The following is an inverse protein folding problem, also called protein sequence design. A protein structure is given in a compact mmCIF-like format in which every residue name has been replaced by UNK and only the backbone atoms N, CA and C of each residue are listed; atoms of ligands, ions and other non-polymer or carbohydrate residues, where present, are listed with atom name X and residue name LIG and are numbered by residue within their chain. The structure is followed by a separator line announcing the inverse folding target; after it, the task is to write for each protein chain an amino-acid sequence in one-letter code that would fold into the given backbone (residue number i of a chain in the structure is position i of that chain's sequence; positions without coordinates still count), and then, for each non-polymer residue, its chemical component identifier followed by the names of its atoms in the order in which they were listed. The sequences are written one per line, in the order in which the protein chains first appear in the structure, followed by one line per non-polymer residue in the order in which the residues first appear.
data_IF_866992124122
#
_entry.id   IF_866992124122
#
_cell.length_a   1.000
_cell.length_b   1.000
_cell.length_c   1.000
_cell.angle_alpha   90.00
_cell.angle_beta   90.00
_cell.angle_gamma   90.00
#
_symmetry.space_group_name_H-M   'P 1'
#
loop_
_entity.id
_entity.type
_entity.pdbx_description
1 polymer ?
#
# COMPACT_ATOMS: atom_id res chain seq x y z
N UNK A 1 -15.15 5.02 29.68
CA UNK A 1 -14.78 5.29 28.33
C UNK A 1 -14.59 7.10 27.75
N UNK A 2 -13.74 6.62 26.60
CA UNK A 2 -12.70 8.11 25.89
C UNK A 2 -13.56 7.88 24.83
N UNK A 3 -13.30 9.55 24.05
CA UNK A 3 -13.48 9.41 22.24
C UNK A 3 -12.97 8.70 21.39
N UNK A 4 -12.94 8.84 20.59
CA UNK A 4 -12.64 7.97 19.55
C UNK A 4 -10.84 8.70 18.61
N UNK A 5 -11.20 10.23 19.03
CA UNK A 5 -9.98 11.00 19.20
C UNK A 5 -8.70 10.84 20.10
N UNK A 6 -8.90 10.38 21.23
CA UNK A 6 -8.37 9.60 22.49
C UNK A 6 -7.92 8.30 22.20
N UNK A 7 -8.60 7.47 21.29
CA UNK A 7 -8.46 6.62 21.48
C UNK A 7 -7.53 6.15 20.20
N UNK A 8 -7.72 6.93 19.01
CA UNK A 8 -6.53 6.89 18.35
C UNK A 8 -5.28 7.43 18.48
N UNK A 9 -5.61 8.63 19.43
CA UNK A 9 -3.82 9.14 20.16
C UNK A 9 -3.23 8.17 20.63
N UNK A 10 -4.02 7.65 21.65
CA UNK A 10 -3.42 6.95 22.81
C UNK A 10 -2.64 4.83 21.94
N UNK A 11 -3.58 5.14 20.83
CA UNK A 11 -3.11 3.86 19.99
C UNK A 11 -2.16 4.64 19.00
N UNK A 12 -1.84 5.53 18.75
CA UNK A 12 -0.66 5.89 17.51
C UNK A 12 0.75 6.50 18.56
N UNK A 13 0.46 6.80 19.53
CA UNK A 13 1.43 6.99 20.91
C UNK A 13 2.25 5.76 20.76
N UNK A 14 1.75 4.31 20.62
CA UNK A 14 2.50 3.63 20.66
C UNK A 14 2.97 2.48 19.46
N UNK A 15 3.37 4.05 18.52
CA UNK A 15 4.11 3.44 17.12
C UNK A 15 5.32 3.12 18.00
N UNK A 16 6.12 2.17 16.82
CA UNK A 16 7.08 1.37 17.28
C UNK A 16 8.39 0.90 15.96
N UNK A 17 9.48 1.53 15.91
CA UNK A 17 10.35 1.05 15.16
C UNK A 17 10.40 -0.48 15.40
N UNK A 18 10.14 -1.36 14.67
CA UNK A 18 10.97 -3.03 14.99
C UNK A 18 12.23 -3.29 14.54
N UNK A 19 12.69 -2.18 13.46
CA UNK A 19 13.71 -2.36 12.52
C UNK A 19 13.90 -2.32 11.04
N UNK A 20 14.92 -3.34 10.52
CA UNK A 20 14.89 -3.67 9.61
C UNK A 20 15.39 -5.17 9.27
N UNK A 21 14.90 -5.81 7.72
CA UNK A 21 15.22 -6.96 7.43
C UNK A 21 15.80 -6.64 6.12
N UNK A 22 16.69 -7.57 5.76
CA UNK A 22 16.71 -8.08 3.72
C UNK A 22 15.95 -9.05 3.16
N UNK A 23 15.42 -8.70 2.31
CA UNK A 23 14.52 -9.80 1.26
C UNK A 23 15.15 -8.94 0.01
N UNK A 24 14.72 -10.69 -0.82
CA UNK A 24 14.73 -10.35 -2.09
C UNK A 24 13.98 -9.18 -2.77
N UNK A 25 14.33 -8.55 -3.64
CA UNK A 25 13.28 -7.52 -4.44
C UNK A 25 12.07 -7.95 -5.30
N UNK A 26 12.04 -9.24 -5.21
CA UNK A 26 10.87 -9.61 -5.88
C UNK A 26 9.50 -10.25 -4.50
N UNK A 27 10.16 -9.88 -3.67
CA UNK A 27 9.27 -10.32 -2.47
C UNK A 27 9.01 -9.01 -1.84
N UNK A 28 9.11 -8.05 -2.13
CA UNK A 28 9.26 -6.91 -1.37
C UNK A 28 8.18 -5.64 -1.69
N UNK A 29 7.26 -6.26 -2.79
CA UNK A 29 5.79 -5.29 -2.77
C UNK A 29 5.51 -5.08 -1.95
N UNK A 30 4.71 -3.97 -1.89
CA UNK A 30 4.11 -2.98 -0.34
C UNK A 30 4.93 -3.54 1.07
N UNK A 31 6.20 -3.66 0.94
CA UNK A 31 7.21 -3.17 2.34
C UNK A 31 7.56 -1.95 1.86
N UNK A 32 8.11 -1.28 3.04
CA UNK A 32 8.59 0.28 2.95
C UNK A 32 9.57 0.12 3.17
N UNK A 33 10.62 0.74 2.02
CA UNK A 33 12.26 0.83 2.51
C UNK A 33 12.74 1.11 3.73
N UNK A 34 13.75 0.71 3.99
CA UNK A 34 14.44 1.15 5.21
C UNK A 34 15.49 2.08 5.04
N UNK A 35 16.38 1.52 3.63
CA UNK A 35 17.60 3.08 3.04
C UNK A 35 17.15 3.35 1.75
N UNK A 36 17.54 4.25 1.25
CA UNK A 36 18.16 5.11 -0.15
C UNK A 36 18.40 3.94 -1.02
N UNK A 37 17.67 4.19 -2.33
CA UNK A 37 18.34 3.22 -3.50
C UNK A 37 19.15 4.46 -4.54
N UNK A 38 19.74 3.85 -4.86
CA UNK A 38 20.65 4.87 -5.72
C UNK A 38 21.03 4.05 -6.90
N UNK A 39 20.96 5.26 -8.45
CA UNK A 39 21.71 5.09 -9.36
C UNK A 39 22.70 4.39 -9.48
N UNK A 40 23.14 2.81 -10.09
CA UNK A 40 24.04 2.59 -10.17
C UNK A 40 25.20 3.14 -11.56
N UNK A 41 24.30 4.10 -12.16
CA UNK A 41 25.41 4.80 -13.16
C UNK A 41 24.15 5.80 -13.88
N UNK A 42 24.35 6.19 -14.85
CA UNK A 42 23.74 7.52 -15.45
C UNK A 42 22.36 6.27 -15.79
N UNK A 43 21.38 7.22 -15.95
CA UNK A 43 20.41 6.94 -16.64
C UNK A 43 19.64 7.55 -17.30
N UNK A 44 19.55 7.56 -18.87
CA UNK A 44 19.90 6.16 -19.38
C UNK A 44 21.43 6.56 -19.87
N UNK A 45 22.09 5.13 -19.44
CA UNK A 45 24.28 4.74 -19.90
C UNK A 45 24.78 5.48 -20.62
N UNK A 46 23.61 5.16 -22.00
CA UNK A 46 24.24 6.30 -23.18
C UNK A 46 23.41 6.91 -23.87
N UNK A 47 23.54 8.03 -24.52
CA UNK A 47 23.07 8.66 -25.55
C UNK A 47 22.06 7.50 -26.51
N UNK A 48 20.86 7.99 -25.93
CA UNK A 48 20.15 6.70 -26.63
C UNK A 48 19.14 7.32 -27.83
N UNK A 49 18.75 5.96 -28.93
CA UNK A 49 17.73 6.89 -29.76
C UNK A 49 16.66 6.28 -29.19
N UNK A 50 15.66 6.91 -29.70
CA UNK A 50 14.04 6.95 -29.71
C UNK A 50 13.25 6.68 -30.63
N UNK A 51 13.73 7.06 -31.86
CA UNK A 51 12.82 6.50 -33.08
C UNK A 51 13.89 5.70 -33.98
N UNK A 52 13.44 5.07 -35.03
CA UNK A 52 13.55 4.17 -35.85
C UNK A 52 14.20 5.07 -36.81
N UNK A 53 14.96 4.88 -37.75
CA UNK A 53 15.41 5.87 -38.98
C UNK A 53 16.78 5.83 -38.92
N UNK A 54 17.64 7.31 -39.27
CA UNK A 54 19.02 7.19 -39.66
C UNK A 54 19.33 7.95 -38.82
N UNK A 55 20.96 7.95 -38.37
CA UNK A 55 21.88 8.67 -37.16
C UNK A 55 22.56 9.19 -38.49
N UNK A 56 22.86 10.95 -38.10
CA UNK A 56 23.50 11.75 -39.41
C UNK A 56 24.24 12.21 -38.03
N UNK A 57 25.27 12.98 -38.80
CA UNK A 57 25.61 14.44 -38.41
C UNK A 57 25.13 15.91 -38.70
N UNK A 58 24.64 16.49 -37.84
CA UNK A 58 23.86 17.32 -38.57
C UNK A 58 24.48 18.42 -39.09
N UNK A 59 25.73 18.75 -38.90
CA UNK A 59 26.74 19.63 -39.68
C UNK A 59 26.39 19.46 -41.46
N UNK A 60 26.38 18.13 -41.89
CA UNK A 60 25.72 17.70 -43.03
C UNK A 60 24.93 18.32 -43.82
N UNK A 61 23.69 18.39 -42.84
CA UNK A 61 22.31 18.89 -42.95
C UNK A 61 22.63 20.56 -43.02
N UNK A 62 23.15 20.92 -42.44
CA UNK A 62 23.42 22.59 -42.48
C UNK A 62 24.48 22.72 -43.84
N UNK A 63 25.15 22.26 -43.98
CA UNK A 63 26.17 22.56 -45.43
C UNK A 63 25.48 21.73 -46.87
N UNK A 64 23.93 21.53 -46.51
CA UNK A 64 22.91 21.16 -47.62
C UNK A 64 23.24 20.01 -48.52
N UNK A 65 23.56 18.92 -47.51
CA UNK A 65 23.68 17.68 -47.74
C UNK A 65 21.96 16.83 -47.38
N UNK A 66 21.09 16.36 -48.36
CA UNK A 66 19.39 16.30 -48.05
C UNK A 66 19.84 14.67 -48.73
N UNK A 67 20.16 13.57 -49.47
CA UNK A 67 20.69 12.08 -49.40
C UNK A 67 21.83 11.86 -48.50
N UNK A 68 22.06 10.79 -47.94
CA UNK A 68 23.21 9.84 -47.32
C UNK A 68 22.86 8.55 -47.57
N UNK A 69 24.36 8.14 -47.47
CA UNK A 69 24.60 6.60 -47.92
C UNK A 69 24.06 5.70 -46.44
N UNK A 70 23.85 4.77 -46.91
CA UNK A 70 23.64 4.03 -45.42
C UNK A 70 24.86 2.97 -45.44
N UNK A 71 25.66 3.22 -44.16
CA UNK A 71 26.73 2.32 -44.59
C UNK A 71 26.42 0.74 -43.78
N UNK A 72 25.94 0.58 -42.89
CA UNK A 72 24.97 -0.16 -42.31
C UNK A 72 23.66 -0.24 -41.26
N UNK A 73 23.28 -0.64 -41.00
CA UNK A 73 22.16 -1.41 -39.97
C UNK A 73 22.63 -1.28 -38.38
N UNK A 74 22.15 -0.54 -37.40
CA UNK A 74 22.45 -1.05 -35.75
C UNK A 74 21.36 -0.78 -35.07
N UNK A 75 21.18 -2.29 -34.58
CA UNK A 75 19.85 -2.32 -33.54
C UNK A 75 20.35 -2.44 -32.24
N UNK A 76 19.53 -2.33 -31.38
CA UNK A 76 19.44 -1.92 -29.81
C UNK A 76 20.47 -3.42 -29.64
N UNK A 77 21.49 -2.67 -28.67
CA UNK A 77 22.37 -4.08 -28.10
C UNK A 77 23.90 -4.08 -28.83
N UNK A 78 23.35 -3.80 -29.93
CA UNK A 78 24.74 -3.62 -31.26
C UNK A 78 25.75 -2.73 -30.54
N UNK A 79 27.00 -3.02 -30.43
CA UNK A 79 28.41 -1.95 -30.56
C UNK A 79 28.01 -0.91 -31.69
N UNK A 80 27.91 0.70 -30.64
CA UNK A 80 28.09 1.64 -32.22
C UNK A 80 29.00 1.68 -33.14
N UNK A 81 28.46 1.74 -34.08
CA UNK A 81 29.73 2.05 -35.52
C UNK A 81 29.64 3.47 -35.72
N UNK A 82 30.50 4.02 -36.27
CA UNK A 82 31.12 5.58 -36.86
C UNK A 82 31.09 6.02 -38.16
N UNK A 83 30.54 6.99 -38.63
CA UNK A 83 30.50 7.11 -39.49
C UNK A 83 32.07 7.80 -40.35
N UNK A 84 32.06 7.85 -41.45
CA UNK A 84 33.76 8.01 -42.02
C UNK A 84 33.58 9.38 -42.95
N UNK A 85 32.54 9.82 -43.43
CA UNK A 85 31.98 10.43 -44.43
C UNK A 85 30.68 11.42 -44.08
N UNK A 86 30.59 12.47 -43.92
CA UNK A 86 29.66 13.52 -43.63
C UNK A 86 28.33 12.91 -44.37
N UNK A 87 28.26 12.44 -45.59
CA UNK A 87 27.36 11.87 -46.32
C UNK A 87 26.79 10.54 -46.34
N UNK A 88 27.67 9.89 -44.98
CA UNK A 88 27.04 8.60 -44.52
C UNK A 88 26.03 8.96 -43.20
N UNK A 89 25.25 7.83 -43.33
CA UNK A 89 24.51 7.75 -41.75
C UNK A 89 24.42 6.01 -41.61
N UNK A 90 23.87 6.24 -40.16
CA UNK A 90 23.73 4.99 -39.87
C UNK A 90 21.93 4.42 -39.69
N UNK A 91 21.73 3.72 -40.23
CA UNK A 91 20.27 3.06 -40.10
C UNK A 91 20.20 2.58 -38.68
N UNK A 92 19.40 3.13 -38.20
CA UNK A 92 19.54 3.19 -36.26
C UNK A 92 17.99 2.89 -36.04
N UNK A 93 17.76 1.39 -35.23
CA UNK A 93 17.00 1.31 -34.46
C UNK A 93 16.65 2.20 -33.35
N UNK A 94 15.22 2.31 -32.59
CA UNK A 94 14.98 2.89 -31.40
C UNK A 94 15.34 1.70 -30.28
N UNK A 95 16.29 2.76 -29.57
CA UNK A 95 16.90 1.60 -27.86
C UNK A 95 18.29 1.60 -28.17
N UNK A 96 18.58 1.67 -29.43
CA UNK A 96 20.29 1.37 -29.93
C UNK A 96 21.22 2.66 -29.14
N UNK A 97 22.33 2.73 -29.10
CA UNK A 97 23.53 3.48 -28.93
C UNK A 97 23.94 4.23 -29.82
N UNK A 98 23.84 6.21 -29.83
CA UNK A 98 23.79 6.40 -30.78
C UNK A 98 25.34 6.55 -31.48
N UNK A 99 25.97 6.19 -32.65
CA UNK A 99 27.16 6.07 -33.16
C UNK A 99 27.93 7.96 -32.68
N UNK A 100 29.03 7.78 -32.09
CA UNK A 100 29.83 8.66 -31.59
C UNK A 100 29.85 10.02 -32.48
N UNK A 101 29.78 10.08 -34.09
CA UNK A 101 30.03 10.78 -35.02
C UNK A 101 28.42 11.72 -35.40
N UNK A 102 27.47 11.02 -34.80
CA UNK A 102 26.34 11.59 -34.79
C UNK A 102 25.85 11.99 -33.91
N UNK A 103 24.96 13.43 -33.99
CA UNK A 103 24.36 14.01 -32.72
C UNK A 103 22.61 14.17 -33.72
N UNK A 104 22.22 13.80 -34.48
CA UNK A 104 20.80 13.48 -35.13
C UNK A 104 20.65 12.67 -35.42
N UNK A 105 19.09 12.37 -35.14
CA UNK A 105 18.41 10.75 -35.79
C UNK A 105 17.36 11.80 -36.58
N UNK A 106 17.00 11.13 -37.50
CA UNK A 106 15.74 11.42 -38.50
C UNK A 106 14.96 10.21 -38.42
N UNK A 107 13.35 9.97 -37.77
CA UNK A 107 12.88 8.77 -38.35
C UNK A 107 12.28 9.00 -39.68
N UNK A 108 11.96 7.39 -39.98
CA UNK A 108 11.56 6.90 -41.60
C UNK A 108 10.68 7.57 -41.82
N UNK A 109 9.57 7.99 -41.03
CA UNK A 109 8.37 9.20 -42.08
C UNK A 109 8.92 10.41 -42.49
N UNK A 110 9.91 10.47 -42.69
CA UNK A 110 10.60 12.17 -42.87
C UNK A 110 11.66 11.32 -43.71
N UNK A 111 11.90 10.34 -44.27
CA UNK A 111 12.54 10.04 -44.99
C UNK A 111 12.04 8.84 -46.41
N UNK A 112 12.89 8.62 -47.82
CA UNK A 112 12.57 8.05 -48.87
C UNK A 112 13.80 7.31 -48.99
N UNK A 113 13.94 5.90 -48.29
CA UNK A 113 14.87 5.06 -48.60
C UNK A 113 14.66 4.17 -49.82
N UNK A 114 15.67 4.47 -50.29
CA UNK A 114 15.98 4.07 -51.72
C UNK A 114 17.19 2.87 -52.11
N UNK A 115 17.55 1.89 -52.89
CA UNK A 115 19.09 1.51 -52.78
C UNK A 115 20.13 1.84 -52.05
N UNK A 116 19.71 1.75 -50.81
CA UNK A 116 20.90 1.99 -50.03
C UNK A 116 20.97 3.42 -49.58
N UNK A 117 20.41 4.27 -49.94
CA UNK A 117 20.43 6.28 -50.09
C UNK A 117 19.06 5.94 -48.87
N UNK A 118 19.15 7.19 -48.00
CA UNK A 118 18.50 7.83 -47.67
C UNK A 118 17.92 9.15 -47.91
N UNK A 119 17.21 9.42 -48.33
CA UNK A 119 17.19 11.05 -48.61
C UNK A 119 15.84 11.44 -47.94
N UNK A 120 15.99 12.60 -47.58
CA UNK A 120 14.96 13.73 -46.76
C UNK A 120 13.99 14.11 -47.70
N UNK A 121 12.97 14.17 -46.98
CA UNK A 121 11.65 14.47 -46.98
C UNK A 121 10.95 15.36 -46.62
N UNK A 122 12.04 16.04 -45.75
CA UNK A 122 11.32 17.28 -45.24
C UNK A 122 12.26 18.27 -45.11
N UNK A 123 12.44 19.15 -44.38
CA UNK A 123 13.43 20.58 -44.14
C UNK A 123 13.60 20.72 -42.44
N UNK A 124 12.07 20.63 -42.11
CA UNK A 124 12.05 20.68 -40.43
C UNK A 124 13.18 19.38 -39.43
N UNK A 125 14.31 19.79 -40.09
CA UNK A 125 15.07 18.64 -39.58
C UNK A 125 15.82 19.43 -38.32
N UNK A 126 16.51 19.28 -36.90
CA UNK A 126 16.47 20.11 -35.65
C UNK A 126 17.90 19.45 -35.38
N UNK A 127 18.82 19.82 -34.85
CA UNK A 127 19.49 19.45 -34.14
C UNK A 127 19.46 18.69 -32.75
N UNK A 128 20.02 17.52 -32.81
CA UNK A 128 19.73 16.64 -31.67
C UNK A 128 18.12 16.24 -31.19
N UNK A 129 17.56 16.02 -32.41
CA UNK A 129 16.01 15.63 -32.39
C UNK A 129 16.25 13.78 -32.01
N UNK A 130 15.35 14.11 -31.60
CA UNK A 130 14.79 11.73 -31.59
C UNK A 130 16.40 11.06 -30.36
N UNK A 131 17.29 11.89 -30.09
CA UNK A 131 18.13 11.31 -28.93
C UNK A 131 17.17 11.62 -27.69
N UNK A 132 17.56 10.81 -26.44
CA UNK A 132 17.77 10.46 -24.86
C UNK A 132 18.93 10.63 -24.36
N UNK A 133 19.36 11.76 -23.87
CA UNK A 133 20.79 12.00 -23.90
C UNK A 133 21.37 11.37 -22.82
N UNK A 134 22.21 10.58 -22.40
CA UNK A 134 22.76 10.41 -21.18
C UNK A 134 22.81 10.58 -19.90
N UNK A 135 22.45 10.24 -18.96
CA UNK A 135 22.04 10.84 -17.34
C UNK A 135 20.84 11.71 -17.27
N UNK A 136 19.99 11.51 -18.32
CA UNK A 136 18.72 12.93 -18.55
C UNK A 136 17.82 12.76 -17.44
N UNK A 137 17.66 11.11 -17.14
CA UNK A 137 16.74 11.10 -15.99
C UNK A 137 17.35 10.86 -14.41
N UNK A 138 18.26 10.27 -14.81
CA UNK A 138 19.27 10.07 -13.42
C UNK A 138 20.54 10.44 -13.46
N UNK A 139 21.63 10.92 -12.88
CA UNK A 139 22.83 10.71 -12.48
C UNK A 139 23.30 9.47 -11.90
N UNK A 140 24.80 9.21 -11.86
CA UNK A 140 25.23 8.65 -11.12
C UNK A 140 24.85 8.64 -9.72
N UNK A 141 24.79 7.76 -8.35
CA UNK A 141 24.95 8.15 -7.16
C UNK A 141 23.11 9.12 -7.02
N UNK A 142 22.43 9.52 -7.83
CA UNK A 142 20.87 9.91 -7.11
C UNK A 142 19.91 9.27 -7.05
N UNK A 143 19.36 9.43 -6.00
CA UNK A 143 18.41 8.79 -4.95
C UNK A 143 17.22 8.34 -6.45
N UNK A 144 17.01 6.87 -6.86
CA UNK A 144 15.74 6.86 -7.74
C UNK A 144 14.75 6.00 -6.73
N UNK A 145 14.76 5.74 -5.14
CA UNK A 145 13.77 5.75 -4.45
C UNK A 145 14.12 5.96 -2.90
N UNK A 146 13.09 6.44 -2.40
CA UNK A 146 13.80 6.83 -0.92
C UNK A 146 13.38 6.68 -0.02
N UNK A 147 13.97 6.13 1.47
CA UNK A 147 13.71 5.46 2.83
C UNK A 147 12.30 6.18 3.30
N UNK A 148 11.88 5.25 3.37
CA UNK A 148 10.29 5.93 4.10
C UNK A 148 8.87 5.65 2.88
N UNK A 149 9.18 5.32 1.81
CA UNK A 149 8.22 4.72 0.35
C UNK A 149 7.94 3.74 0.43
N UNK A 150 6.50 3.35 0.66
CA UNK A 150 5.99 2.30 0.09
C UNK A 150 6.29 1.42 -1.48
N UNK A 151 7.21 0.71 -1.13
CA UNK A 151 7.28 -0.42 -2.52
C UNK A 151 6.17 -0.44 -3.25
N UNK A 152 6.21 0.42 -4.37
CA UNK A 152 5.12 0.60 -5.67
C UNK A 152 5.69 -0.81 -6.47
N UNK A 153 5.01 -1.34 -7.68
CA UNK A 153 5.56 -1.96 -8.58
C UNK A 153 6.37 -0.95 -9.72
N UNK A 154 6.38 0.57 -9.94
CA UNK A 154 6.79 1.05 -10.09
C UNK A 154 8.30 1.17 -9.87
N UNK A 155 8.68 1.41 -8.36
CA UNK A 155 9.68 1.19 -7.59
C UNK A 155 10.40 -0.26 -8.14
N UNK A 156 9.76 -1.44 -7.90
CA UNK A 156 10.56 -2.64 -8.26
C UNK A 156 10.84 -2.43 -9.78
N UNK A 157 10.12 -1.71 -10.64
CA UNK A 157 11.30 -1.71 -11.51
C UNK A 157 12.33 -0.50 -11.74
N UNK A 158 12.18 -0.07 -11.06
CA UNK A 158 13.72 1.02 -10.92
C UNK A 158 14.45 0.73 -10.10
N UNK A 159 14.35 -0.22 -9.26
CA UNK A 159 15.14 -1.52 -8.81
C UNK A 159 15.69 -2.53 -9.44
N UNK A 160 15.01 -2.76 -10.28
CA UNK A 160 15.16 -3.75 -11.39
C UNK A 160 16.45 -3.65 -12.40
N UNK A 161 16.37 -1.95 -12.60
CA UNK A 161 16.77 -1.63 -13.89
C UNK A 161 18.41 -0.84 -13.30
N UNK A 162 18.25 -0.47 -11.63
CA UNK A 162 20.05 -0.14 -11.12
C UNK A 162 20.23 -1.68 -10.26
N UNK A 163 20.09 -2.64 -11.03
CA UNK A 163 20.70 -4.19 -10.41
C UNK A 163 20.52 -4.58 -8.92
N UNK A 164 19.63 -3.75 -8.17
CA UNK A 164 19.55 -4.88 -6.79
C UNK A 164 18.93 -5.67 -7.15
N UNK A 165 19.03 -6.48 -6.09
CA UNK A 165 18.71 -7.83 -6.24
C UNK A 165 17.97 -8.48 -4.51
N UNK A 166 18.54 -7.60 -3.85
CA UNK A 166 18.36 -7.62 -2.43
C UNK A 166 17.65 -6.32 -1.95
N UNK A 167 16.92 -5.65 -0.88
CA UNK A 167 16.20 -4.64 -0.77
C UNK A 167 16.39 -4.79 0.96
N UNK A 168 16.59 -3.70 1.26
CA UNK A 168 16.21 -3.15 3.24
C UNK A 168 15.04 -2.78 3.52
N UNK A 169 14.09 -3.33 3.97
CA UNK A 169 12.75 -2.92 4.16
C UNK A 169 12.69 -3.00 5.45
N UNK A 170 11.54 -1.77 6.26
CA UNK A 170 11.12 -1.99 7.60
C UNK A 170 10.62 -3.40 7.49
N UNK A 171 10.95 -3.79 9.00
CA UNK A 171 10.30 -5.35 9.87
C UNK A 171 8.94 -4.57 10.45
N UNK A 172 7.89 -6.04 9.75
CA UNK A 172 6.96 -6.37 10.25
C UNK A 172 6.93 -6.90 11.87
N UNK A 173 6.16 -6.30 12.72
CA UNK A 173 5.86 -6.57 13.75
C UNK A 173 5.04 -7.89 13.81
N UNK A 174 5.64 -8.48 14.33
CA UNK A 174 5.73 -10.16 15.08
C UNK A 174 3.60 -10.43 15.87
N UNK A 175 2.95 -11.06 15.21
CA UNK A 175 1.30 -10.73 15.30
C UNK A 175 0.67 -12.10 15.71
N UNK A 176 -0.06 -12.03 16.46
CA UNK A 176 -0.88 -13.50 16.58
C UNK A 176 -2.06 -12.98 17.04
N UNK A 177 -3.35 -13.37 16.36
CA UNK A 177 -4.75 -13.56 16.23
C UNK A 177 -5.03 -14.73 16.94
N UNK A 178 -5.97 -14.09 18.36
CA UNK A 178 -6.39 -14.70 19.40
C UNK A 178 -8.32 -14.93 19.05
N UNK A 179 -9.17 -15.92 19.37
CA UNK A 179 -10.08 -15.86 19.60
C UNK A 179 -10.56 -16.61 21.04
N UNK A 180 -11.54 -16.46 21.92
CA UNK A 180 -11.92 -16.97 22.69
C UNK A 180 -13.50 -17.55 22.81
N UNK A 181 -14.04 -17.80 23.42
CA UNK A 181 -15.73 -18.43 23.61
C UNK A 181 -15.42 -19.93 23.00
N UNK A 182 -16.10 -20.73 23.86
CA UNK A 182 -16.91 -22.19 23.73
C UNK A 182 -18.02 -22.28 22.34
N UNK A 183 -18.05 -21.38 22.59
CA UNK A 183 -19.13 -21.20 21.11
C UNK A 183 -18.70 -21.39 19.64
N UNK A 184 -17.40 -21.12 19.58
CA UNK A 184 -16.68 -20.80 18.39
C UNK A 184 -15.78 -22.32 17.77
N UNK A 185 -16.23 -22.45 16.69
CA UNK A 185 -15.61 -23.90 16.18
C UNK A 185 -15.00 -23.68 14.76
N UNK A 186 -14.08 -24.38 14.44
CA UNK A 186 -13.24 -24.26 13.24
C UNK A 186 -14.39 -24.39 11.52
N UNK A 187 -13.85 -23.74 10.63
CA UNK A 187 -14.76 -23.63 9.56
C UNK A 187 -14.99 -24.43 9.09
N UNK A 188 -14.11 -26.04 8.52
CA UNK A 188 -15.16 -27.37 8.71
C UNK A 188 -15.67 -28.32 9.36
N UNK A 189 -16.24 -27.68 10.51
CA UNK A 189 -17.03 -28.45 11.82
C UNK A 189 -18.23 -27.88 11.14
N UNK A 190 -19.21 -28.44 11.36
CA UNK A 190 -20.42 -28.48 11.14
C UNK A 190 -20.95 -27.41 12.81
N UNK A 191 -21.38 -26.75 13.30
CA UNK A 191 -22.33 -26.18 14.63
C UNK A 191 -23.28 -26.77 14.65
N UNK A 192 -23.35 -27.38 15.91
CA UNK A 192 -24.92 -27.26 16.64
C UNK A 192 -25.52 -26.23 16.83
N UNK A 193 -26.83 -25.99 16.85
CA UNK A 193 -27.43 -25.33 17.65
C UNK A 193 -27.36 -23.91 18.36
N UNK A 194 -25.94 -23.88 19.05
CA UNK A 194 -25.70 -22.83 20.05
C UNK A 194 -24.29 -22.76 19.61
N UNK A 195 -23.76 -23.37 18.44
CA UNK A 195 -21.82 -22.86 17.91
C UNK A 195 -22.06 -22.25 16.89
N UNK A 196 -21.07 -21.07 17.01
CA UNK A 196 -20.84 -20.42 15.36
C UNK A 196 -19.42 -20.87 14.82
N UNK A 197 -19.45 -20.56 13.81
CA UNK A 197 -18.08 -20.81 12.63
C UNK A 197 -17.22 -19.94 13.07
N UNK A 198 -15.56 -20.13 13.54
CA UNK A 198 -14.82 -18.70 13.71
C UNK A 198 -14.42 -17.70 12.68
N UNK A 199 -15.34 -16.56 12.45
CA UNK A 199 -15.08 -15.79 11.01
C UNK A 199 -14.03 -14.89 11.13
N UNK A 200 -14.09 -14.20 12.71
CA UNK A 200 -13.30 -12.59 12.58
C UNK A 200 -11.65 -13.00 12.72
N UNK A 201 -11.76 -14.17 13.01
CA UNK A 201 -9.85 -14.68 12.66
C UNK A 201 -9.38 -14.23 11.12
N UNK A 202 -10.24 -15.31 10.65
CA UNK A 202 -10.20 -15.46 9.27
C UNK A 202 -10.31 -13.78 8.68
N UNK A 203 -11.44 -13.06 8.83
CA UNK A 203 -11.00 -11.60 8.36
C UNK A 203 -9.66 -10.74 8.66
N UNK A 204 -9.76 -11.13 9.97
CA UNK A 204 -8.46 -10.30 10.76
C UNK A 204 -6.95 -10.69 9.81
N UNK A 205 -6.95 -11.90 9.75
CA UNK A 205 -5.60 -12.69 8.72
C UNK A 205 -5.95 -11.56 7.37
N UNK A 206 -7.25 -12.25 6.60
CA UNK A 206 -7.05 -11.51 5.84
C UNK A 206 -6.75 -10.24 5.31
N UNK A 207 -7.03 -9.08 6.32
CA UNK A 207 -6.73 -7.72 5.95
C UNK A 207 -5.18 -7.83 6.27
N UNK A 208 -4.77 -8.59 6.99
CA UNK A 208 -3.39 -8.32 7.71
C UNK A 208 -2.55 -8.78 6.42
N UNK A 209 -2.87 -10.08 5.76
CA UNK A 209 -1.83 -10.33 4.75
C UNK A 209 -2.14 -9.42 3.01
N UNK A 210 -3.41 -8.43 3.46
CA UNK A 210 -3.68 -7.32 2.00
C UNK A 210 -2.22 -6.74 2.46
N UNK A 211 -2.00 -6.34 3.58
CA UNK A 211 -0.56 -5.19 4.34
C UNK A 211 0.59 -6.28 4.00
N UNK A 212 0.84 -7.30 3.67
CA UNK A 212 2.31 -8.22 3.70
C UNK A 212 2.82 -8.80 5.55
N UNK A 213 1.71 -8.46 5.93
CA UNK A 213 1.89 -8.99 7.78
C UNK A 213 0.93 -10.46 7.25
N UNK A 214 2.20 -11.39 8.00
CA UNK A 214 1.72 -12.86 8.31
C UNK A 214 0.96 -12.41 9.47
N UNK A 215 0.82 -13.16 10.04
CA UNK A 215 -0.02 -13.40 12.03
C UNK A 215 -0.90 -14.96 12.26
N UNK A 216 -0.01 -15.74 12.86
CA UNK A 216 -0.09 -17.37 13.44
C UNK A 216 -1.79 -16.77 13.89
N UNK A 217 -2.74 -18.40 13.56
CA UNK A 217 -3.76 -18.16 14.85
C UNK A 217 -4.31 -18.76 15.96
N UNK A 218 -4.83 -18.41 17.23
CA UNK A 218 -5.30 -19.83 17.87
C UNK A 218 -6.12 -19.63 18.63
N UNK A 219 -6.73 -20.29 19.32
CA UNK A 219 -8.29 -20.61 19.73
C UNK A 219 -8.07 -20.22 21.24
N UNK A 220 -8.56 -19.75 22.42
CA UNK A 220 -8.50 -20.14 23.79
C UNK A 220 -9.42 -20.55 24.48
N UNK A 221 -10.39 -21.91 24.64
CA UNK A 221 -11.15 -22.44 25.70
C UNK A 221 -11.54 -21.39 26.83
N UNK A 222 -12.76 -21.23 27.42
CA UNK A 222 -13.30 -20.49 28.67
C UNK A 222 -12.75 -20.97 29.61
N UNK A 223 -11.86 -21.00 29.80
CA UNK A 223 -10.83 -21.60 30.74
C UNK A 223 -9.76 -20.90 31.19
N UNK A 224 -9.88 -20.25 32.75
CA UNK A 224 -8.83 -18.95 33.27
C UNK A 224 -7.33 -19.37 33.19
N UNK A 225 -7.24 -20.83 33.73
CA UNK A 225 -5.94 -21.19 33.63
C UNK A 225 -5.37 -21.32 32.19
N UNK A 226 -5.99 -22.04 31.51
CA UNK A 226 -5.25 -21.96 29.94
C UNK A 226 -5.04 -20.48 29.19
N UNK A 227 -6.42 -19.59 29.11
CA UNK A 227 -5.99 -19.06 28.91
C UNK A 227 -4.77 -18.01 29.63
N UNK A 228 -5.07 -17.90 31.03
CA UNK A 228 -3.72 -17.31 31.29
C UNK A 228 -2.44 -17.29 30.92
N UNK A 229 -1.99 -19.04 30.66
CA UNK A 229 -0.63 -19.97 30.50
C UNK A 229 -0.93 -19.31 28.99
N UNK A 230 -1.78 -19.14 27.74
CA UNK A 230 -1.25 -19.18 26.59
C UNK A 230 -1.28 -17.72 25.72
N UNK A 231 -1.70 -16.85 27.11
CA UNK A 231 -1.23 -15.13 26.84
C UNK A 231 0.30 -14.63 27.49
N UNK A 232 0.56 -15.89 28.30
CA UNK A 232 1.99 -15.54 28.79
C UNK A 232 2.88 -15.82 27.59
N UNK A 233 3.05 -17.28 27.45
CA UNK A 233 3.60 -17.31 26.02
C UNK A 233 3.39 -16.31 24.54
N UNK A 234 2.00 -15.90 24.16
CA UNK A 234 2.03 -15.14 23.36
C UNK A 234 2.30 -13.86 23.67
N UNK A 235 2.44 -13.48 24.80
CA UNK A 235 3.38 -12.37 25.29
C UNK A 235 4.83 -11.97 25.27
N UNK A 236 5.69 -13.46 25.42
CA UNK A 236 7.33 -13.66 25.22
C UNK A 236 7.47 -14.07 23.71
N UNK A 237 6.47 -14.40 22.61
CA UNK A 237 6.95 -14.39 21.37
C UNK A 237 6.32 -13.39 20.06
N UNK A 238 5.36 -12.78 20.46
CA UNK A 238 5.20 -11.85 20.06
C UNK A 238 4.87 -10.20 20.36
N UNK A 239 4.90 -9.49 19.30
CA UNK A 239 5.04 -8.16 19.55
C UNK A 239 3.68 -7.55 19.74
N UNK A 240 2.84 -8.06 19.10
CA UNK A 240 1.29 -7.70 19.21
C UNK A 240 0.62 -8.62 18.88
N UNK A 241 -0.56 -8.68 20.41
CA UNK A 241 -1.79 -9.82 20.22
C UNK A 241 -3.28 -9.13 19.61
N UNK A 242 -3.85 -9.48 19.14
CA UNK A 242 -5.16 -9.18 18.25
C UNK A 242 -6.03 -10.25 19.05
N UNK A 243 -7.07 -9.45 19.76
CA UNK A 243 -7.89 -10.89 20.50
C UNK A 243 -9.35 -10.26 19.57
N UNK A 244 -10.15 -11.27 19.37
CA UNK A 244 -11.39 -11.08 18.91
C UNK A 244 -12.31 -11.88 19.88
N UNK A 245 -13.02 -10.94 20.89
CA UNK A 245 -13.88 -11.28 21.52
C UNK A 245 -13.31 -11.88 23.10
N UNK A 246 -13.87 -12.03 24.52
CA UNK A 246 -13.39 -12.41 25.68
C UNK A 246 -13.06 -10.16 26.51
N UNK A 247 -13.92 -9.85 25.89
CA UNK A 247 -13.57 -8.29 26.24
C UNK A 247 -14.28 -7.79 26.56
N UNK A 248 -16.28 -8.21 26.42
CA UNK A 248 -17.12 -7.68 27.41
C UNK A 248 -17.23 -8.03 28.44
N UNK A 249 -18.16 -7.26 29.70
CA UNK A 249 -17.94 -7.60 30.84
C UNK A 249 -18.77 -8.45 31.57
N UNK A 250 -18.83 -9.66 30.70
CA UNK A 250 -19.54 -11.02 30.86
C UNK A 250 -18.51 -11.64 32.21
N UNK A 251 -19.53 -12.21 32.92
CA UNK A 251 -19.04 -13.40 34.39
C UNK A 251 -18.32 -14.25 33.33
N UNK A 252 -17.63 -14.59 32.25
CA UNK A 252 -16.73 -15.35 31.61
C UNK A 252 -15.53 -14.84 31.10
N UNK A 253 -15.59 -13.22 31.13
CA UNK A 253 -14.80 -12.78 30.25
C UNK A 253 -13.38 -12.89 31.18
N UNK A 254 -12.45 -13.42 31.16
CA UNK A 254 -11.36 -14.10 32.05
C UNK A 254 -10.08 -12.86 31.33
N UNK A 255 -10.17 -12.62 30.14
CA UNK A 255 -9.21 -12.13 29.45
C UNK A 255 -8.96 -10.40 29.85
N UNK A 256 -9.40 -9.64 30.58
CA UNK A 256 -8.56 -8.51 31.06
C UNK A 256 -8.04 -8.86 32.52
N UNK A 257 -9.37 -9.93 32.91
CA UNK A 257 -7.94 -10.20 34.21
C UNK A 257 -6.93 -10.85 33.95
N UNK A 258 -6.69 -11.83 33.54
CA UNK A 258 -5.37 -12.49 32.78
C UNK A 258 -4.59 -11.82 32.49
N UNK A 259 -4.54 -10.50 31.34
CA UNK A 259 -3.79 -9.45 31.12
C UNK A 259 -2.95 -8.73 32.43
N UNK A 260 -4.21 -8.24 33.12
CA UNK A 260 -3.80 -7.46 34.53
C UNK A 260 -2.75 -8.46 35.19
N UNK A 261 -2.77 -9.60 35.34
CA UNK A 261 -1.90 -10.48 36.49
C UNK A 261 -0.82 -10.75 35.38
N UNK A 262 -0.41 -10.38 33.94
CA UNK A 262 0.23 -10.84 33.00
C UNK A 262 1.34 -9.34 33.12
N UNK A 263 0.95 -8.11 33.57
CA UNK A 263 1.08 -6.72 33.92
C UNK A 263 1.20 -6.07 32.73
N UNK A 264 0.08 -6.29 31.72
CA UNK A 264 -0.05 -5.82 30.90
C UNK A 264 -1.33 -4.41 31.24
N UNK A 265 -0.55 -3.25 31.56
CA UNK A 265 -1.39 -2.18 31.79
C UNK A 265 -2.44 -1.72 30.60
N UNK A 266 -3.81 -1.44 31.15
CA UNK A 266 -4.52 -0.65 30.57
C UNK A 266 -4.38 0.15 30.36
N UNK A 267 -4.56 1.08 28.70
CA UNK A 267 -4.42 2.24 28.23
C UNK A 267 -5.58 2.91 28.54
N UNK A 268 -6.50 1.96 27.82
CA UNK A 268 -7.54 2.50 27.19
C UNK A 268 -9.10 1.27 28.08
N UNK A 269 -10.05 1.25 28.19
CA UNK A 269 -10.98 0.36 27.57
C UNK A 269 -12.80 1.03 27.79
N UNK A 270 -13.16 0.52 26.93
CA UNK A 270 -14.35 1.23 25.97
C UNK A 270 -14.14 2.99 25.25
N UNK A 271 -14.78 2.77 23.83
CA UNK A 271 -14.69 3.99 23.02
C UNK A 271 -15.87 4.26 23.22
N UNK A 272 -16.78 5.76 22.87
CA UNK A 272 -17.38 6.64 22.46
C UNK A 272 -18.26 6.22 21.14
N UNK A 273 -17.98 5.21 20.81
CA UNK A 273 -18.50 4.69 18.74
C UNK A 273 -19.18 3.57 19.35
N UNK A 274 -19.61 3.48 17.65
CA UNK A 274 -20.63 2.32 17.64
C UNK A 274 -20.68 2.27 15.84
N UNK A 275 -19.92 0.95 15.42
CA UNK A 275 -19.65 -0.31 16.15
C UNK A 275 -18.33 0.00 17.08
N UNK A 276 -18.03 -1.33 17.76
CA UNK A 276 -16.90 -0.76 18.73
C UNK A 276 -16.83 -0.57 19.89
N UNK A 277 -17.94 -0.25 20.70
CA UNK A 277 -17.74 0.47 22.47
C UNK A 277 -16.89 -0.78 23.01
N UNK A 278 -17.05 -1.78 22.83
CA UNK A 278 -15.86 -2.19 24.02
C UNK A 278 -14.51 -2.76 23.61
N UNK A 279 -14.06 -1.87 22.52
CA UNK A 279 -12.23 -2.09 22.71
C UNK A 279 -11.69 -1.54 23.85
N UNK A 280 -10.99 -3.00 23.80
CA UNK A 280 -9.94 -2.74 24.97
C UNK A 280 -8.80 -2.52 24.19
N UNK A 281 -7.68 -1.92 25.36
CA UNK A 281 -6.15 -1.33 24.50
C UNK A 281 -5.62 -1.60 25.56
N UNK A 282 -4.08 -2.11 25.33
CA UNK A 282 -3.09 -2.10 26.64
C UNK A 282 -1.82 -2.33 26.34
N UNK A 283 -0.83 -2.49 27.09
CA UNK A 283 0.24 -2.38 26.62
C UNK A 283 1.31 -3.29 27.77
N UNK A 284 2.06 -3.99 27.84
CA UNK A 284 2.90 -5.14 28.62
C UNK A 284 4.07 -4.58 28.86
N UNK A 285 4.70 -4.56 30.07
CA UNK A 285 5.98 -3.80 30.24
C UNK A 285 6.59 -4.18 29.29
N UNK A 286 7.33 -5.14 28.84
CA UNK A 286 8.28 -5.27 27.66
C UNK A 286 7.56 -4.98 26.23
N UNK A 287 6.93 -3.81 26.29
CA UNK A 287 6.74 -2.91 24.76
C UNK A 287 5.33 -3.76 23.96
N UNK A 288 5.20 -5.23 24.34
CA UNK A 288 4.15 -6.13 23.78
C UNK A 288 2.50 -5.18 23.84
N UNK A 289 1.92 -4.80 22.60
CA UNK A 289 1.03 -4.24 22.64
C UNK A 289 -0.27 -5.23 22.73
N UNK A 290 -1.61 -4.92 23.06
CA UNK A 290 -3.02 -5.97 23.20
C UNK A 290 -4.03 -4.92 22.72
N UNK A 291 -5.00 -5.41 21.49
CA UNK A 291 -5.87 -5.02 21.14
C UNK A 291 -6.54 -6.11 21.27
N UNK A 292 -7.57 -5.64 22.27
CA UNK A 292 -8.48 -6.30 22.39
C UNK A 292 -10.34 -5.79 21.98
N UNK A 293 -10.18 -6.89 20.65
CA UNK A 293 -11.50 -6.27 20.11
C UNK A 293 -12.81 -6.86 20.54
N UNK A 294 -13.40 -6.07 19.79
CA UNK A 294 -15.06 -6.53 19.93
C UNK A 294 -15.28 -7.98 19.69
N UNK A 295 -15.90 -9.30 19.76
CA UNK A 295 -16.51 -10.25 19.22
C UNK A 295 -17.39 -9.92 18.01
N UNK A 296 -18.16 -9.00 17.90
CA UNK A 296 -19.21 -8.59 16.91
C UNK A 296 -18.39 -8.18 15.71
N UNK A 297 -18.63 -9.22 14.24
CA UNK A 297 -17.65 -9.39 12.99
C UNK A 297 -17.69 -7.45 12.82
N UNK A 298 -18.77 -7.17 12.58
CA UNK A 298 -18.53 -5.43 11.98
C UNK A 298 -17.67 -4.22 13.15
N UNK A 299 -17.90 -4.55 13.95
CA UNK A 299 -16.58 -4.16 15.39
C UNK A 299 -15.46 -4.69 15.24
N UNK A 300 -15.27 -5.69 15.02
CA UNK A 300 -13.69 -6.24 15.06
C UNK A 300 -12.80 -5.57 13.67
N UNK A 301 -14.00 -5.91 12.15
CA UNK A 301 -13.20 -5.03 11.14
C UNK A 301 -13.29 -3.47 10.96
N UNK A 302 -14.13 -3.05 11.67
CA UNK A 302 -14.31 -1.42 11.56
C UNK A 302 -12.97 -1.50 12.38
N UNK A 303 -12.81 -1.95 13.94
CA UNK A 303 -11.38 -1.28 14.61
C UNK A 303 -10.48 -1.67 14.06
N UNK A 304 -10.00 -2.50 13.04
CA UNK A 304 -8.51 -3.10 12.40
C UNK A 304 -8.17 -1.92 11.42
N UNK A 305 -9.39 -1.53 10.69
CA UNK A 305 -9.07 -0.41 9.76
C UNK A 305 -9.27 1.11 10.70
N UNK A 306 -9.76 1.47 11.51
CA UNK A 306 -9.87 2.82 12.39
C UNK A 306 -8.64 3.05 13.06
N UNK A 307 -8.19 1.81 13.99
CA UNK A 307 -7.18 1.88 15.10
C UNK A 307 -6.00 0.62 14.35
N UNK A 308 -6.08 -0.04 14.05
CA UNK A 308 -4.52 -1.10 13.87
C UNK A 308 -4.06 -0.66 12.70
N UNK A 309 -4.55 -0.48 11.55
CA UNK A 309 -4.22 -0.12 10.02
C UNK A 309 -3.00 1.38 10.30
N UNK A 310 -3.83 2.29 11.02
CA UNK A 310 -2.82 3.59 11.20
C UNK A 310 -1.89 3.06 12.16
N UNK A 311 -1.97 2.38 13.35
CA UNK A 311 -0.95 2.55 14.07
C UNK A 311 0.12 1.50 13.43
N UNK A 312 -0.10 0.62 12.61
CA UNK A 312 0.70 -0.52 11.87
C UNK A 312 1.59 0.60 10.68
N UNK A 313 0.71 1.48 10.13
CA UNK A 313 1.73 2.19 8.73
C UNK A 313 2.34 3.47 9.92
N UNK A 314 1.71 4.02 11.12
CA UNK A 314 3.15 4.75 11.72
C UNK A 314 4.12 4.05 12.28
N UNK A 315 3.83 3.27 12.77
CA UNK A 315 5.01 1.66 13.27
C UNK A 315 6.08 1.68 11.70
N UNK A 316 5.70 1.50 10.54
CA UNK A 316 6.47 1.60 9.73
C UNK A 316 7.28 2.42 8.97
N UNK A 317 7.07 3.78 9.84
CA UNK A 317 7.52 5.29 9.48
C UNK A 317 6.39 5.52 8.31
N UNK A 318 5.37 5.26 7.69
CA UNK A 318 4.68 5.85 6.79
C UNK A 318 4.15 6.73 6.85
N UNK A 319 3.95 7.97 6.06
CA UNK A 319 3.08 9.07 6.32
C UNK A 319 1.57 9.15 6.50
N UNK A 320 1.02 9.75 7.28
CA UNK A 320 -0.06 9.68 7.31
C UNK A 320 -0.55 10.47 6.09
N UNK A 321 -1.89 9.54 5.55
CA UNK A 321 -2.30 9.55 4.17
C UNK A 321 -3.56 11.02 4.62
N UNK A 322 -3.75 11.82 3.43
CA UNK A 322 -4.99 12.59 3.28
C UNK A 322 -6.37 12.12 4.14
N UNK A 323 -7.25 12.16 5.11
CA UNK A 323 -8.16 11.72 5.12
C UNK A 323 -9.32 11.76 3.59
N UNK A 324 -9.47 10.76 3.34
CA UNK A 324 -10.80 10.30 2.05
C UNK A 324 -11.80 10.68 2.82
N UNK A 325 -12.70 11.90 2.13
CA UNK A 325 -13.91 12.15 2.33
C UNK A 325 -14.74 11.45 0.97
N UNK A 326 -16.15 11.25 1.43
CA UNK A 326 -16.98 11.62 1.06
C UNK A 326 -18.76 12.09 1.13
N UNK A 327 -19.46 12.36 -0.10
CA UNK A 327 -20.81 13.32 0.39
C UNK A 327 -21.56 12.24 0.62
N UNK A 328 -22.43 11.97 1.40
CA UNK A 328 -23.55 11.53 2.03
C UNK A 328 -24.84 11.21 1.39
N UNK A 329 -25.36 10.35 0.53
CA UNK A 329 -26.42 10.50 -0.64
C UNK A 329 -27.85 10.37 -0.14
N UNK A 330 -28.13 9.87 1.22
CA UNK A 330 -28.89 9.72 2.10
C UNK A 330 -28.87 10.60 3.42
N UNK A 331 -30.27 10.84 3.81
CA UNK A 331 -30.46 11.23 5.17
C UNK A 331 -30.18 10.46 6.26
N UNK A 332 -29.67 9.92 7.36
CA UNK A 332 -28.83 9.62 8.56
C UNK A 332 -29.74 10.09 9.78
N UNK A 333 -30.36 9.19 10.81
CA UNK A 333 -30.74 9.53 11.89
C UNK A 333 -29.73 8.82 13.06
N UNK A 334 -29.24 8.84 13.66
CA UNK A 334 -28.46 8.35 15.10
C UNK A 334 -28.62 8.81 16.40
N UNK A 335 -29.50 8.19 17.12
CA UNK A 335 -30.14 8.99 18.31
C UNK A 335 -28.99 9.19 20.06
N UNK A 336 -28.15 8.01 19.33
CA UNK A 336 -26.92 7.90 20.67
C UNK A 336 -25.89 8.74 20.59
N UNK A 337 -25.68 8.91 21.81
CA UNK A 337 -24.45 9.77 22.18
C UNK A 337 -23.48 9.22 21.79
N UNK A 338 -23.02 8.23 20.63
CA UNK A 338 -21.79 7.93 19.80
C UNK A 338 -21.11 8.39 18.82
N UNK A 339 -20.28 8.50 18.45
CA UNK A 339 -19.79 8.26 17.40
C UNK A 339 -20.04 7.34 16.73
N UNK A 340 -20.79 7.48 14.82
CA UNK A 340 -21.10 6.37 14.33
C UNK A 340 -20.14 6.05 13.24
N UNK A 341 -20.00 4.56 13.24
CA UNK A 341 -19.54 4.15 11.58
C UNK A 341 -20.57 3.56 11.19
N UNK A 342 -20.88 4.47 10.15
CA UNK A 342 -22.19 3.65 9.40
C UNK A 342 -21.54 3.41 8.33
N UNK A 343 -21.80 1.95 7.73
CA UNK A 343 -21.66 1.39 6.57
C UNK A 343 -22.00 1.82 5.28
N UNK A 344 -21.19 1.61 4.23
CA UNK A 344 -21.41 2.74 3.16
C UNK A 344 -20.89 2.01 1.39
N UNK A 345 -22.04 2.02 0.14
CA UNK A 345 -21.11 1.65 -0.48
C UNK A 345 -21.18 3.07 -1.28
N UNK A 346 -19.66 3.17 -2.07
CA UNK A 346 -19.53 4.38 -2.36
C UNK A 346 -19.87 3.89 -3.99
N UNK A 347 -19.83 5.17 -4.98
CA UNK A 347 -19.84 5.24 -5.80
C UNK A 347 -19.40 6.82 -6.56
N UNK A 348 -19.53 7.02 -7.94
CA UNK A 348 -19.26 8.78 -8.10
C UNK A 348 -20.31 9.12 -8.68
N UNK A 349 -21.05 10.37 -8.90
CA UNK A 349 -21.85 11.15 -9.38
C UNK A 349 -21.14 11.46 -10.51
N UNK A 350 -21.94 12.69 -11.59
CA UNK A 350 -22.08 12.82 -12.83
C UNK A 350 -21.21 13.84 -12.64
N UNK A 351 -20.64 14.44 -11.04
CA UNK A 351 -19.61 15.87 -11.18
C UNK A 351 -18.37 15.22 -10.49
N UNK A 352 -18.59 13.69 -10.47
CA UNK A 352 -16.61 12.75 -10.30
C UNK A 352 -16.78 13.49 -8.53
N UNK A 353 -18.10 13.60 -8.05
CA UNK A 353 -17.43 13.62 -6.82
C UNK A 353 -17.88 12.21 -5.94
N UNK A 354 -17.48 11.46 -4.82
CA UNK A 354 -17.41 10.30 -4.15
C UNK A 354 -18.38 10.63 -3.30
N UNK A 355 -19.56 9.51 -3.75
CA UNK A 355 -20.74 9.38 -2.87
C UNK A 355 -20.68 8.32 -1.90
N UNK A 356 -21.23 8.50 -1.07
CA UNK A 356 -21.46 7.42 -0.02
C UNK A 356 -23.03 7.16 0.45
N UNK A 357 -23.50 6.16 -0.07
CA UNK A 357 -25.06 5.68 0.42
C UNK A 357 -24.67 4.79 1.46
N UNK A 358 -25.74 5.09 2.45
CA UNK A 358 -25.33 3.67 3.64
C UNK A 358 -26.35 2.63 2.77
N UNK A 359 -25.74 1.76 4.21
CA UNK A 359 -26.07 0.09 3.87
C UNK A 359 -27.04 -0.07 4.87
N UNK A 360 -28.23 -0.35 5.24
CA UNK A 360 -28.61 -0.31 6.58
C UNK A 360 -28.95 -2.08 6.87
N UNK A 361 -28.20 -1.82 8.20
CA UNK A 361 -27.51 -3.59 8.50
C UNK A 361 -28.52 -3.64 10.30
N UNK A 362 -29.31 -4.98 9.75
CA UNK A 362 -29.78 -5.55 11.32
C UNK A 362 -28.88 -5.51 12.50
N UNK A 363 -27.62 -4.28 12.48
CA UNK A 363 -26.99 -3.95 14.06
C UNK A 363 -25.71 -4.60 14.04
N UNK A 364 -24.46 -4.57 14.49
CA UNK A 364 -23.31 -4.67 14.66
C UNK A 364 -22.78 -6.09 14.55
N UNK A 365 -23.99 -7.06 14.39
CA UNK A 365 -23.88 -8.59 13.78
C UNK A 365 -23.74 -8.89 12.88
N UNK A 366 -24.41 -8.28 12.10
CA UNK A 366 -25.45 -8.30 10.93
C UNK A 366 -23.79 -7.89 9.67
N UNK A 367 -22.80 -9.10 9.83
CA UNK A 367 -21.67 -9.02 8.92
C UNK A 367 -21.96 -9.35 7.64
N UNK A 368 -22.73 -9.95 6.94
CA UNK A 368 -22.81 -10.36 5.68
C UNK A 368 -23.12 -8.79 4.75
N UNK A 369 -23.83 -7.58 5.45
CA UNK A 369 -23.64 -6.63 4.41
C UNK A 369 -21.96 -5.96 4.27
N UNK A 370 -20.95 -6.60 4.86
CA UNK A 370 -19.70 -5.87 4.71
C UNK A 370 -19.39 -6.50 3.18
N UNK A 371 -19.68 -7.43 2.54
CA UNK A 371 -19.78 -7.89 1.34
C UNK A 371 -20.09 -7.12 0.50
N UNK A 372 -21.16 -6.29 0.73
CA UNK A 372 -21.59 -5.41 -0.55
C UNK A 372 -21.36 -3.52 -0.10
N UNK A 373 -20.69 -3.43 1.07
CA UNK A 373 -19.80 -1.93 1.00
C UNK A 373 -18.69 -2.13 0.90
N UNK A 374 -18.34 -0.96 0.77
CA UNK A 374 -16.48 -0.22 0.45
C UNK A 374 -15.92 0.33 1.90
N UNK A 375 -16.93 0.83 2.39
CA UNK A 375 -16.22 1.74 3.48
C UNK A 375 -16.82 2.04 4.58
N UNK A 376 -16.38 2.59 5.66
CA UNK A 376 -17.48 3.26 6.79
C UNK A 376 -17.28 4.72 7.10
N UNK A 377 -18.22 5.27 7.41
CA UNK A 377 -18.47 6.80 7.37
C UNK A 377 -18.69 7.12 8.85
N UNK A 378 -17.42 7.91 8.90
CA UNK A 378 -17.30 8.46 10.57
C UNK A 378 -18.23 9.67 10.75
N UNK A 379 -19.28 9.66 11.12
CA UNK A 379 -20.61 10.81 11.37
C UNK A 379 -20.43 10.99 13.23
N UNK A 380 -19.95 12.29 13.50
CA UNK A 380 -20.03 12.90 14.81
C UNK A 380 -20.70 12.75 15.58
N UNK A 381 -20.26 12.76 17.00
CA UNK A 381 -21.39 12.49 18.10
C UNK A 381 -21.83 13.75 18.59
N UNK A 382 -21.96 14.76 18.19
CA UNK A 382 -22.42 16.39 18.55
C UNK A 382 -24.31 15.94 18.13
N UNK A 383 -24.27 15.40 17.10
CA UNK A 383 -25.74 15.97 16.77
C UNK A 383 -26.39 14.37 16.23
N UNK A 384 -27.52 14.06 15.96
CA UNK A 384 -28.36 12.77 15.92
C UNK A 384 -28.60 12.96 13.86
N UNK A 385 -28.96 13.91 13.66
CA UNK A 385 -28.90 14.05 11.99
C UNK A 385 -27.88 14.62 11.19
N UNK A 386 -28.08 14.36 10.12
CA UNK A 386 -27.08 14.03 9.10
C UNK A 386 -27.90 14.01 7.55
N UNK A 387 -27.73 15.05 6.90
CA UNK A 387 -28.33 15.62 5.91
C UNK A 387 -27.68 14.83 4.64
N UNK A 388 -28.79 14.65 3.53
CA UNK A 388 -28.03 14.50 2.23
C UNK A 388 -27.46 15.27 1.75
N UNK A 389 -25.95 15.41 1.19
CA UNK A 389 -25.25 16.52 0.85
C UNK A 389 -24.11 16.72 1.79
N UNK A 390 -23.90 16.50 2.70
CA UNK A 390 -22.77 16.70 3.66
C UNK A 390 -21.35 15.97 3.12
N UNK A 391 -20.68 16.09 3.85
CA UNK A 391 -19.15 15.71 3.65
C UNK A 391 -18.91 14.98 4.77
N UNK A 392 -18.43 13.85 5.07
CA UNK A 392 -18.05 13.51 6.17
C UNK A 392 -16.58 11.85 5.51
N UNK A 393 -15.44 12.21 6.72
CA UNK A 393 -14.55 11.17 6.57
C UNK A 393 -15.31 9.39 6.29
N UNK A 394 -14.00 8.89 5.48
CA UNK A 394 -14.20 7.57 5.32
C UNK A 394 -13.01 6.72 5.81
N UNK A 395 -13.58 5.50 5.62
CA UNK A 395 -12.62 4.40 6.18
C UNK A 395 -12.63 3.20 5.02
N UNK A 396 -11.72 3.38 3.96
CA UNK A 396 -12.50 2.45 2.66
C UNK A 396 -11.82 1.01 2.90
N UNK A 397 -11.79 -0.26 2.83
CA UNK A 397 -11.28 -1.14 3.27
C UNK A 397 -12.02 -2.31 2.08
#
# INVERSE_FOLDING_TARGET
MITVEEAEKIVLDQATDYGAEIVPFELALGRVLAENIKADRDLPPFDRVTMDGIAVNYDAIENGISTFRVKLTQAAGDEPVDIDEHAECVEIMTGAMLPPSTDTVIKYEDLEMRAGLATLVTNDVRRGQNIHYKGNDKKQDDIVASIGQLITPAIISMVASVGETELRVKKMPRVVILSSGDELIEVNQTPSQYQIRRSNNYTVKAVLKQHNLDAEMLHLPDDEVIIKKQLKICLEKYDVLLLSGGVSMGKFDYIPKALDELNVTKLFHKVQQRPGKPFWFGKHEKGKLVFALPGNPVATFMCIYRYFLPWLNASLGLDEKPAIKAVLNSRVSFIHPLKYFIQVKLHYNEYCQLMATPVEGNGSGDFANLADTDAFMELPLERNEFKRGEVFKIWKF
#
